data_IF_366514537084
#
_entry.id   IF_366514537084
#
_cell.length_a   1.000
_cell.length_b   1.000
_cell.length_c   1.000
_cell.angle_alpha   90.00
_cell.angle_beta   90.00
_cell.angle_gamma   90.00
#
_symmetry.space_group_name_H-M   'P 1'
#
loop_
_entity.id
_entity.type
_entity.pdbx_description
1 polymer ?
#
# COMPACT_ATOMS: atom_id res chain seq x y z
N UNK A 1 -48.10 -47.89 -22.11
CA UNK A 1 -46.99 -48.39 -22.01
C UNK A 1 -46.32 -47.41 -22.47
N UNK A 2 -45.09 -46.19 -22.12
CA UNK A 2 -43.94 -45.79 -21.75
C UNK A 2 -42.79 -46.47 -22.06
N UNK A 3 -41.89 -45.65 -22.99
CA UNK A 3 -40.66 -45.16 -21.96
C UNK A 3 -40.42 -43.79 -22.29
N UNK A 4 -39.77 -42.94 -21.22
CA UNK A 4 -38.75 -42.89 -20.21
C UNK A 4 -37.95 -41.87 -21.56
N UNK A 5 -37.52 -40.23 -20.67
CA UNK A 5 -36.29 -39.78 -20.60
C UNK A 5 -35.25 -40.54 -19.93
N UNK A 6 -33.95 -40.11 -20.64
CA UNK A 6 -32.52 -40.04 -19.11
C UNK A 6 -31.51 -40.01 -20.06
N UNK A 7 -30.68 -38.91 -20.44
CA UNK A 7 -29.45 -38.52 -20.02
C UNK A 7 -29.07 -36.81 -20.28
N UNK A 8 -28.69 -36.39 -19.18
CA UNK A 8 -28.03 -35.55 -18.70
C UNK A 8 -27.05 -35.73 -17.58
N UNK A 9 -26.15 -36.31 -17.13
CA UNK A 9 -25.53 -35.87 -16.04
C UNK A 9 -23.96 -35.96 -16.28
N UNK A 10 -23.55 -36.36 -17.53
CA UNK A 10 -22.40 -36.45 -18.10
C UNK A 10 -21.29 -34.89 -17.93
N UNK A 11 -21.98 -33.95 -18.30
CA UNK A 11 -20.99 -33.15 -18.00
C UNK A 11 -20.43 -32.05 -17.64
N UNK A 12 -21.36 -32.27 -15.78
CA UNK A 12 -20.74 -31.32 -15.53
C UNK A 12 -19.19 -31.24 -14.27
N UNK A 13 -18.78 -32.84 -14.29
CA UNK A 13 -17.43 -33.42 -13.76
C UNK A 13 -16.58 -32.71 -14.19
N UNK A 14 -16.47 -32.77 -15.33
CA UNK A 14 -15.04 -32.41 -16.10
C UNK A 14 -14.56 -30.79 -16.56
N UNK A 15 -15.21 -30.06 -16.26
CA UNK A 15 -15.19 -28.63 -16.20
C UNK A 15 -14.70 -28.32 -14.94
N UNK A 16 -15.03 -28.78 -13.78
CA UNK A 16 -14.59 -28.55 -12.16
C UNK A 16 -13.14 -29.24 -12.33
N UNK A 17 -12.57 -30.26 -12.90
CA UNK A 17 -11.27 -31.01 -12.98
C UNK A 17 -10.39 -30.27 -13.04
N UNK A 18 -10.48 -29.50 -14.73
CA UNK A 18 -9.29 -29.02 -15.12
C UNK A 18 -9.39 -27.05 -15.16
N UNK A 19 -10.60 -27.33 -14.34
CA UNK A 19 -10.33 -25.68 -13.76
C UNK A 19 -9.45 -25.37 -12.49
N UNK A 20 -9.41 -26.91 -11.62
CA UNK A 20 -8.65 -26.99 -10.38
C UNK A 20 -7.20 -27.25 -10.56
N UNK A 21 -6.95 -27.79 -11.79
CA UNK A 21 -5.65 -27.95 -11.89
C UNK A 21 -4.76 -26.70 -12.24
N UNK A 22 -5.18 -26.19 -12.99
CA UNK A 22 -4.92 -24.53 -13.84
C UNK A 22 -4.80 -23.85 -12.47
N UNK A 23 -5.66 -23.58 -11.71
CA UNK A 23 -5.77 -22.77 -10.53
C UNK A 23 -4.10 -23.23 -9.59
N UNK A 24 -3.86 -24.59 -9.45
CA UNK A 24 -2.79 -25.30 -8.89
C UNK A 24 -1.56 -24.78 -9.48
N UNK A 25 -2.05 -24.89 -10.83
CA UNK A 25 -0.36 -24.80 -11.67
C UNK A 25 -0.31 -23.47 -11.44
N UNK A 26 -0.93 -22.29 -12.00
CA UNK A 26 -0.77 -21.18 -11.31
C UNK A 26 -0.44 -20.65 -10.39
N UNK A 27 -0.93 -21.01 -8.59
CA UNK A 27 -0.25 -21.00 -7.96
C UNK A 27 0.83 -21.26 -7.65
N UNK A 28 1.57 -22.22 -8.06
CA UNK A 28 3.10 -22.91 -8.12
C UNK A 28 3.98 -21.78 -8.77
N UNK A 29 3.00 -21.45 -9.90
CA UNK A 29 4.16 -20.55 -10.83
C UNK A 29 4.69 -19.24 -10.04
N UNK A 30 3.40 -18.46 -9.31
CA UNK A 30 3.50 -17.39 -8.23
C UNK A 30 4.58 -17.79 -7.27
N UNK A 31 4.15 -18.95 -6.88
CA UNK A 31 5.40 -19.48 -5.80
C UNK A 31 6.85 -19.75 -6.37
N UNK A 32 6.78 -19.61 -7.39
CA UNK A 32 8.64 -19.79 -8.33
C UNK A 32 9.35 -18.65 -8.62
N UNK A 33 7.89 -17.50 -9.01
CA UNK A 33 8.32 -16.00 -9.37
C UNK A 33 8.98 -15.32 -8.42
N UNK A 34 7.95 -15.20 -7.15
CA UNK A 34 8.18 -14.56 -6.12
C UNK A 34 9.90 -15.22 -5.53
N UNK A 35 10.33 -16.23 -5.21
CA UNK A 35 11.73 -17.16 -4.98
C UNK A 35 12.77 -16.70 -6.24
N UNK A 36 12.23 -16.69 -7.22
CA UNK A 36 13.53 -15.49 -7.98
C UNK A 36 13.39 -14.51 -8.16
N UNK A 37 12.40 -13.54 -7.87
CA UNK A 37 12.26 -12.04 -7.30
C UNK A 37 12.76 -11.79 -5.73
N UNK A 38 13.03 -12.93 -4.79
CA UNK A 38 13.57 -12.95 -3.43
C UNK A 38 15.20 -12.97 -3.91
N UNK A 39 15.48 -14.07 -4.33
CA UNK A 39 17.18 -14.27 -5.13
C UNK A 39 17.57 -12.94 -6.01
N UNK A 40 16.71 -12.49 -6.31
CA UNK A 40 17.42 -11.18 -7.51
C UNK A 40 17.44 -9.89 -6.27
N UNK A 41 16.31 -9.97 -6.04
CA UNK A 41 16.38 -8.74 -4.43
C UNK A 41 17.51 -9.01 -3.89
N UNK A 42 18.19 -10.46 -2.57
CA UNK A 42 19.47 -10.52 -2.28
C UNK A 42 20.41 -9.90 -3.03
N UNK A 43 20.59 -9.73 -3.97
CA UNK A 43 21.48 -9.28 -4.80
C UNK A 43 21.68 -7.55 -4.92
N UNK A 44 20.98 -7.07 -4.18
CA UNK A 44 21.07 -5.81 -4.30
C UNK A 44 21.69 -5.06 -2.82
N UNK A 45 22.46 -5.91 -1.88
CA UNK A 45 23.16 -6.56 -1.07
C UNK A 45 24.95 -6.41 -1.44
N UNK A 46 25.24 -6.05 -2.91
CA UNK A 46 26.24 -5.46 -3.96
C UNK A 46 26.56 -4.19 -2.96
N UNK A 47 28.39 -4.77 -3.38
CA UNK A 47 28.96 -3.24 -2.68
C UNK A 47 29.02 -2.66 -4.24
N UNK A 48 29.20 -3.13 -5.04
CA UNK A 48 29.68 -1.96 -6.25
C UNK A 48 28.22 -1.84 -6.77
N UNK A 49 28.50 -0.16 -6.82
CA UNK A 49 27.45 1.10 -7.20
C UNK A 49 26.07 0.29 -8.49
N UNK A 50 27.66 -0.03 -9.31
CA UNK A 50 27.14 0.04 -10.67
C UNK A 50 25.98 -1.70 -10.63
N UNK A 51 26.76 -2.81 -10.26
CA UNK A 51 25.96 -4.15 -10.02
C UNK A 51 24.67 -3.45 -9.10
N UNK A 52 24.79 -2.94 -7.86
CA UNK A 52 23.64 -2.85 -7.28
C UNK A 52 22.82 -2.30 -8.08
N UNK A 53 22.64 -0.97 -8.79
CA UNK A 53 21.93 -0.50 -9.90
C UNK A 53 20.99 -1.07 -10.85
N UNK A 54 22.27 -2.12 -11.26
CA UNK A 54 21.35 -2.86 -12.53
C UNK A 54 20.86 -4.15 -12.08
N UNK A 55 20.88 -4.54 -10.72
CA UNK A 55 19.99 -5.73 -10.27
C UNK A 55 18.97 -4.92 -9.62
N UNK A 56 18.50 -3.55 -8.79
CA UNK A 56 17.82 -2.79 -8.76
C UNK A 56 16.58 -2.44 -9.78
N UNK A 57 17.53 -2.33 -10.72
CA UNK A 57 16.85 -1.94 -12.18
C UNK A 57 15.77 -3.67 -12.51
N UNK A 58 16.89 -4.25 -12.65
CA UNK A 58 16.35 -5.95 -12.99
C UNK A 58 15.00 -6.69 -11.95
N UNK A 59 15.12 -5.81 -10.54
CA UNK A 59 13.98 -6.32 -9.59
C UNK A 59 12.88 -5.60 -9.83
N UNK A 60 12.62 -4.18 -10.42
CA UNK A 60 11.80 -3.31 -10.28
C UNK A 60 11.00 -3.96 -11.91
N UNK A 61 11.35 -4.01 -12.62
CA UNK A 61 11.08 -4.88 -13.73
C UNK A 61 10.56 -5.79 -13.88
N UNK A 62 11.04 -6.82 -13.23
CA UNK A 62 11.10 -8.06 -12.86
C UNK A 62 9.45 -8.20 -11.91
N UNK A 63 8.96 -7.34 -10.90
CA UNK A 63 8.05 -6.99 -10.19
C UNK A 63 7.06 -6.40 -10.72
N UNK A 64 7.51 -5.27 -11.42
CA UNK A 64 6.15 -4.67 -11.88
C UNK A 64 5.72 -6.17 -13.38
N UNK A 65 5.95 -6.57 -13.94
CA UNK A 65 5.90 -7.24 -14.83
C UNK A 65 5.43 -8.70 -14.06
N UNK A 66 5.28 -9.34 -13.05
CA UNK A 66 5.03 -10.00 -12.32
C UNK A 66 3.42 -9.54 -11.89
N UNK A 67 3.13 -8.13 -11.57
CA UNK A 67 2.08 -7.65 -11.04
C UNK A 67 0.89 -7.88 -12.69
N UNK A 68 1.50 -7.08 -13.32
CA UNK A 68 0.32 -6.88 -15.03
C UNK A 68 0.41 -8.34 -15.52
N UNK A 69 1.61 -9.24 -15.41
CA UNK A 69 0.82 -10.49 -15.86
C UNK A 69 -0.17 -11.25 -14.95
N UNK A 70 -0.17 -10.99 -13.93
CA UNK A 70 -1.32 -11.97 -12.46
C UNK A 70 -1.68 -11.04 -11.83
N UNK A 71 -3.19 -10.87 -12.71
CA UNK A 71 -4.39 -10.28 -11.84
C UNK A 71 -4.33 -11.59 -10.18
N UNK A 72 -4.27 -12.30 -10.18
CA UNK A 72 -4.31 -13.27 -8.56
C UNK A 72 -3.31 -12.36 -7.31
N UNK A 73 -2.11 -11.61 -8.03
CA UNK A 73 -1.40 -10.67 -7.19
C UNK A 73 -2.02 -10.05 -6.14
N UNK A 74 -2.99 -9.12 -6.38
CA UNK A 74 -4.17 -8.44 -5.76
C UNK A 74 -4.33 -9.27 -4.15
N UNK A 75 -4.31 -10.76 -4.12
CA UNK A 75 -4.95 -11.13 -3.17
C UNK A 75 -3.36 -12.08 -2.62
N UNK A 76 -2.54 -12.85 -3.51
CA UNK A 76 -1.19 -13.47 -3.09
C UNK A 76 -0.67 -12.68 -2.19
N UNK A 77 -0.17 -13.76 -1.00
CA UNK A 77 0.45 -12.85 -0.01
C UNK A 77 2.00 -12.47 0.08
N UNK A 78 2.72 -12.93 -0.54
CA UNK A 78 3.65 -12.78 -0.76
C UNK A 78 4.84 -12.83 0.43
N UNK A 79 4.46 -14.20 1.04
CA UNK A 79 5.18 -14.25 2.09
C UNK A 79 6.86 -14.24 2.10
N UNK A 80 7.50 -14.58 0.77
CA UNK A 80 8.79 -14.66 1.22
C UNK A 80 9.26 -13.24 1.37
N UNK A 81 9.00 -12.83 -0.44
CA UNK A 81 9.34 -11.62 -1.00
C UNK A 81 9.13 -10.15 0.52
N UNK A 82 8.13 -10.26 1.17
CA UNK A 82 7.73 -9.70 2.39
C UNK A 82 8.63 -9.99 3.42
N UNK A 83 9.39 -10.88 3.77
CA UNK A 83 10.21 -11.25 4.61
C UNK A 83 11.12 -9.70 4.74
N UNK A 84 11.86 -9.51 5.95
CA UNK A 84 13.06 -8.94 6.50
C UNK A 84 12.94 -7.25 6.22
N UNK A 85 11.71 -7.26 5.36
CA UNK A 85 11.09 -5.87 4.87
C UNK A 85 11.79 -5.67 3.57
N UNK A 86 11.81 -6.85 2.97
CA UNK A 86 12.08 -6.76 1.35
C UNK A 86 10.99 -6.17 0.79
N UNK A 87 9.61 -6.27 0.33
CA UNK A 87 8.42 -5.71 -0.29
C UNK A 87 7.59 -5.43 0.75
N UNK A 88 7.33 -4.20 0.93
CA UNK A 88 6.28 -3.91 1.46
C UNK A 88 4.53 -4.33 1.14
N UNK A 89 4.08 -5.02 1.23
CA UNK A 89 2.63 -5.18 0.48
C UNK A 89 1.50 -5.06 1.96
N UNK A 90 0.55 -3.82 1.04
CA UNK A 90 -0.21 -3.54 2.26
C UNK A 90 -1.71 -3.39 1.15
N UNK A 91 -2.68 -4.62 1.99
CA UNK A 91 -4.11 -4.44 1.04
C UNK A 91 -4.90 -4.06 2.14
N UNK A 92 -5.97 -3.23 0.99
CA UNK A 92 -7.08 -2.73 1.83
C UNK A 92 -8.38 -3.65 2.49
N UNK A 93 -9.00 -3.67 3.95
CA UNK A 93 -9.50 -4.40 4.39
C UNK A 93 -10.45 -5.19 3.68
N UNK A 94 -11.40 -4.43 2.51
CA UNK A 94 -12.19 -5.30 1.42
C UNK A 94 -11.35 -6.36 0.32
N UNK A 95 -10.08 -6.07 0.44
CA UNK A 95 -9.14 -6.78 -0.42
C UNK A 95 -9.11 -6.24 -1.81
N UNK A 96 -9.59 -5.40 -2.26
CA UNK A 96 -9.86 -4.50 -3.47
C UNK A 96 -9.09 -3.62 -3.90
N UNK A 97 -7.84 -3.49 -3.19
CA UNK A 97 -6.54 -2.30 -3.30
C UNK A 97 -5.75 -2.57 -2.70
N UNK A 98 -4.57 -2.48 -3.19
CA UNK A 98 -3.11 -2.99 -2.70
C UNK A 98 -2.34 -1.86 -3.23
N UNK A 99 -1.10 -1.37 -2.33
CA UNK A 99 -0.24 -0.51 -2.54
C UNK A 99 0.84 -1.93 -2.07
N UNK A 100 1.80 -1.69 -3.36
CA UNK A 100 3.54 -2.48 -2.73
C UNK A 100 4.16 -1.54 -2.86
N UNK A 101 5.44 -1.59 -1.76
CA UNK A 101 6.31 -0.27 -2.22
C UNK A 101 7.59 -1.13 -1.74
N UNK A 102 8.80 -0.68 -1.93
CA UNK A 102 9.93 -1.41 -1.67
C UNK A 102 11.47 -0.20 -2.15
N UNK A 103 12.30 -0.49 -1.49
CA UNK A 103 13.53 0.18 -1.42
C UNK A 103 13.82 -0.54 -2.54
N UNK A 104 14.96 0.71 -2.76
CA UNK A 104 15.54 0.53 -4.71
C UNK A 104 17.32 0.11 -4.00
N UNK A 105 17.77 0.29 -2.43
CA UNK A 105 18.81 -0.05 -2.36
C UNK A 105 20.24 0.64 -2.83
N UNK A 106 19.43 2.37 -3.79
CA UNK A 106 20.41 3.09 -4.54
C UNK A 106 20.80 4.08 -3.48
N UNK A 107 19.75 4.42 -2.79
CA UNK A 107 19.96 5.71 -1.50
C UNK A 107 20.78 5.36 -0.55
N UNK A 108 21.21 6.18 0.75
CA UNK A 108 22.05 6.16 1.58
C UNK A 108 21.48 6.04 2.71
N UNK A 109 21.23 7.20 3.36
CA UNK A 109 20.30 7.54 5.02
C UNK A 109 19.13 8.06 4.04
N UNK A 110 19.24 8.68 2.97
CA UNK A 110 18.00 8.69 2.57
C UNK A 110 17.48 7.49 1.48
N UNK A 111 16.53 7.16 1.97
CA UNK A 111 16.10 5.91 1.14
C UNK A 111 15.31 6.33 -0.25
N UNK A 112 15.21 5.37 -1.28
CA UNK A 112 14.15 5.55 -2.46
C UNK A 112 13.30 4.63 -2.75
N UNK A 113 12.11 5.03 -2.45
CA UNK A 113 11.24 4.00 -2.26
C UNK A 113 10.41 3.95 -3.63
N UNK A 114 10.00 2.80 -4.69
CA UNK A 114 9.10 2.64 -5.32
C UNK A 114 8.14 1.81 -5.20
N UNK A 115 7.05 2.37 -5.79
CA UNK A 115 5.14 1.83 -5.13
C UNK A 115 4.91 1.20 -7.12
N UNK A 116 3.63 0.73 -6.92
CA UNK A 116 2.93 0.30 -7.67
C UNK A 116 1.69 0.14 -7.07
N UNK A 117 0.52 0.68 -7.10
CA UNK A 117 -1.02 0.28 -7.28
C UNK A 117 -1.54 -1.11 -7.90
N UNK A 118 -2.01 -1.87 -7.21
CA UNK A 118 -3.23 -3.09 -7.59
C UNK A 118 -4.98 -2.40 -7.10
N UNK A 119 -5.72 -2.55 -7.76
CA UNK A 119 -7.07 -2.56 -7.31
C UNK A 119 -8.03 -3.33 -8.42
N UNK A 120 -9.08 -3.77 -7.95
CA UNK A 120 -10.42 -4.08 -8.77
C UNK A 120 -11.34 -3.36 -9.24
N UNK A 121 -11.07 -3.63 -10.75
CA UNK A 121 -12.16 -2.41 -11.65
C UNK A 121 -12.86 -3.34 -12.24
N UNK A 122 -14.17 -3.98 -11.23
CA UNK A 122 -15.61 -5.05 -11.71
C UNK A 122 -14.44 -6.42 -12.04
N UNK A 123 -15.07 -6.98 -12.88
CA UNK A 123 -14.42 -8.48 -13.13
C UNK A 123 -12.60 -8.06 -13.35
N UNK A 124 -11.73 -7.21 -13.70
CA UNK A 124 -10.36 -6.78 -14.04
C UNK A 124 -9.77 -6.46 -13.16
N UNK A 125 -8.56 -6.66 -12.57
CA UNK A 125 -7.40 -6.28 -11.95
C UNK A 125 -6.23 -5.24 -12.77
N UNK A 126 -6.38 -4.01 -12.59
CA UNK A 126 -5.33 -3.05 -12.60
C UNK A 126 -4.26 -2.71 -11.86
N UNK A 127 -3.09 -2.63 -12.74
CA UNK A 127 -1.55 -2.29 -12.33
C UNK A 127 -1.19 -0.95 -12.71
N UNK A 128 -1.30 0.11 -11.51
CA UNK A 128 -0.75 1.28 -11.91
C UNK A 128 0.52 1.34 -11.49
N UNK A 129 1.57 1.56 -12.12
CA UNK A 129 3.21 2.04 -11.60
C UNK A 129 3.22 3.56 -12.25
N UNK A 130 3.39 4.75 -10.94
CA UNK A 130 3.30 5.99 -11.29
C UNK A 130 4.69 5.98 -11.99
N UNK A 131 4.33 6.61 -13.61
CA UNK A 131 5.86 7.44 -13.94
C UNK A 131 6.25 8.28 -13.13
N UNK A 132 7.17 8.15 -11.87
CA UNK A 132 7.60 9.56 -11.91
C UNK A 132 9.08 9.39 -12.21
N UNK A 133 9.92 10.52 -12.83
CA UNK A 133 10.92 10.55 -12.53
C UNK A 133 11.39 11.01 -11.33
N UNK A 134 12.39 10.48 -10.29
CA UNK A 134 12.96 10.78 -9.31
C UNK A 134 13.70 12.09 -9.72
N UNK A 135 12.77 13.49 -8.58
CA UNK A 135 13.21 14.15 -8.71
C UNK A 135 14.70 13.84 -7.66
N UNK A 136 15.62 14.96 -7.67
CA UNK A 136 16.74 15.24 -7.25
C UNK A 136 15.95 15.36 -5.38
N UNK A 137 15.89 14.30 -4.17
CA UNK A 137 15.47 14.41 -3.09
C UNK A 137 14.13 14.08 -3.18
N UNK A 138 13.58 13.43 -3.97
CA UNK A 138 12.33 12.67 -3.73
C UNK A 138 12.66 11.06 -3.03
N UNK A 139 12.56 10.92 -1.77
CA UNK A 139 13.01 9.76 -1.17
C UNK A 139 11.57 8.45 -1.56
N UNK A 140 10.58 9.09 -2.52
CA UNK A 140 9.75 8.34 -2.44
C UNK A 140 8.72 8.32 -1.03
N UNK A 141 7.88 6.94 -1.06
CA UNK A 141 7.37 6.57 0.63
C UNK A 141 7.19 5.01 0.08
N UNK A 142 7.06 4.38 1.31
CA UNK A 142 6.07 3.08 1.42
C UNK A 142 5.05 3.29 2.57
N UNK A 143 4.00 2.66 1.84
CA UNK A 143 2.65 2.27 2.74
C UNK A 143 2.91 1.35 4.17
N UNK A 144 2.35 1.88 4.83
CA UNK A 144 2.02 1.04 6.44
C UNK A 144 0.72 0.52 6.69
N UNK A 145 -0.35 1.15 6.07
CA UNK A 145 -1.76 1.05 6.85
C UNK A 145 -2.59 1.58 5.19
N UNK A 146 -3.52 1.16 5.41
CA UNK A 146 -4.20 1.07 4.41
C UNK A 146 -5.90 1.40 5.25
N UNK A 147 -6.33 2.57 5.22
CA UNK A 147 -7.54 2.37 6.27
C UNK A 147 -9.29 2.23 4.71
N UNK A 148 -10.33 1.67 5.21
CA UNK A 148 -11.55 1.59 3.80
C UNK A 148 -12.54 2.79 4.97
N UNK A 149 -13.04 3.39 3.96
CA UNK A 149 -14.10 4.65 4.51
C UNK A 149 -15.36 4.29 3.48
N UNK A 150 -16.47 4.33 3.35
CA UNK A 150 -17.17 4.72 2.68
C UNK A 150 -17.97 6.54 3.48
N UNK A 151 -17.92 7.05 2.01
CA UNK A 151 -17.96 8.42 1.78
C UNK A 151 -18.90 8.88 0.70
N UNK A 152 -20.02 9.64 1.11
CA UNK A 152 -20.63 10.05 0.09
C UNK A 152 -20.90 9.47 -1.53
N UNK A 153 -19.95 9.66 -2.08
CA UNK A 153 -20.28 9.05 -3.61
C UNK A 153 -19.11 7.30 -3.79
N UNK A 154 -19.04 6.77 -3.03
CA UNK A 154 -18.37 5.41 -2.48
C UNK A 154 -17.04 5.44 -1.76
N UNK A 155 -16.49 4.59 -1.76
CA UNK A 155 -15.54 3.84 -1.19
C UNK A 155 -14.23 4.52 -1.63
N UNK A 156 -13.70 4.78 -0.14
CA UNK A 156 -12.01 5.61 -0.42
C UNK A 156 -11.00 5.14 0.74
N UNK A 157 -10.21 4.69 -0.22
CA UNK A 157 -8.90 4.11 1.06
C UNK A 157 -7.84 5.25 1.47
N UNK A 158 -7.36 5.23 2.38
CA UNK A 158 -6.48 6.51 2.76
C UNK A 158 -5.49 5.69 3.36
N UNK A 159 -4.61 6.00 3.08
CA UNK A 159 -3.03 5.24 2.94
C UNK A 159 -2.25 5.67 3.87
N UNK A 160 -1.55 5.39 4.87
CA UNK A 160 -0.51 6.07 5.23
C UNK A 160 0.39 5.84 5.22
N UNK A 161 1.34 6.63 4.72
CA UNK A 161 2.80 6.20 3.69
C UNK A 161 3.60 6.84 4.39
N UNK A 162 5.47 6.39 4.38
CA UNK A 162 6.53 7.18 4.67
C UNK A 162 7.50 6.88 4.22
N UNK A 163 7.57 8.48 4.48
CA UNK A 163 9.45 8.40 3.76
C UNK A 163 10.22 8.70 4.77
N UNK A 164 11.89 8.80 4.34
CA UNK A 164 12.92 8.39 5.03
C UNK A 164 14.15 9.34 4.00
N UNK A 165 14.21 10.97 4.85
CA UNK A 165 15.20 11.68 4.46
C UNK A 165 16.12 11.30 4.80
N UNK A 166 16.41 11.64 5.89
CA UNK A 166 17.83 10.89 6.51
C UNK A 166 17.63 10.37 7.58
N UNK A 167 18.51 9.89 8.74
CA UNK A 167 18.47 9.04 9.91
C UNK A 167 17.87 9.93 10.91
N UNK A 168 17.62 11.45 10.44
CA UNK A 168 16.67 12.45 11.67
C UNK A 168 15.35 12.64 10.78
N UNK A 169 14.94 13.03 9.82
CA UNK A 169 14.55 13.60 8.71
C UNK A 169 13.30 13.04 8.02
N UNK A 170 12.14 12.36 8.47
CA UNK A 170 10.95 11.56 8.40
C UNK A 170 10.00 12.42 7.74
N UNK A 171 8.43 11.54 6.93
CA UNK A 171 7.41 12.38 7.39
C UNK A 171 6.49 10.96 7.29
N UNK A 172 5.88 11.21 7.51
CA UNK A 172 4.36 10.25 7.89
C UNK A 172 3.16 10.97 7.26
N UNK A 173 2.49 10.11 6.08
CA UNK A 173 0.89 11.16 5.43
C UNK A 173 0.10 9.87 5.86
N UNK A 174 -0.85 10.98 5.52
CA UNK A 174 -2.21 10.03 5.31
C UNK A 174 -2.77 10.30 4.12
N UNK A 175 -2.85 9.98 2.95
CA UNK A 175 -3.27 10.25 1.36
C UNK A 175 -4.85 9.51 0.62
N UNK A 176 -5.67 10.15 0.14
CA UNK A 176 -6.75 9.84 0.14
C UNK A 176 -6.73 9.15 -1.66
N UNK A 177 -7.23 7.98 -1.76
CA UNK A 177 -7.52 7.61 -2.71
C UNK A 177 -8.89 6.79 -2.63
N UNK A 178 -9.15 7.03 -4.40
CA UNK A 178 -10.54 6.47 -4.73
C UNK A 178 -10.53 5.86 -6.40
N UNK A 179 -11.06 4.54 -6.46
CA UNK A 179 -11.13 3.84 -7.41
C UNK A 179 -12.08 4.46 -8.27
N UNK A 180 -11.92 4.22 -9.21
CA UNK A 180 -13.14 5.36 -10.58
C UNK A 180 -13.06 4.45 -11.50
N UNK A 181 -13.83 3.58 -12.27
CA UNK A 181 -13.44 2.69 -13.30
C UNK A 181 -11.70 2.65 -13.70
N UNK A 182 -11.13 2.46 -14.25
CA UNK A 182 -9.84 2.39 -14.77
C UNK A 182 -9.17 3.14 -14.15
N UNK A 183 -9.50 4.40 -13.10
CA UNK A 183 -8.56 5.37 -12.59
C UNK A 183 -8.54 4.76 -11.63
N UNK A 184 -7.34 5.30 -10.79
CA UNK A 184 -6.77 5.89 -9.33
C UNK A 184 -7.31 7.28 -9.29
N UNK A 185 -8.16 7.64 -8.32
CA UNK A 185 -8.07 9.26 -8.02
C UNK A 185 -7.34 9.80 -6.92
N UNK A 186 -6.67 10.52 -7.02
CA UNK A 186 -5.41 10.76 -5.47
C UNK A 186 -5.90 12.46 -5.19
N UNK A 187 -7.01 12.95 -5.79
CA UNK A 187 -7.08 14.47 -5.81
C UNK A 187 -8.39 14.88 -5.12
N UNK A 188 -9.27 13.56 -4.69
CA UNK A 188 -10.18 13.89 -3.89
C UNK A 188 -10.31 14.44 -2.43
N UNK A 189 -10.36 15.24 -2.26
CA UNK A 189 -10.41 16.35 -1.08
C UNK A 189 -10.92 16.24 0.20
N UNK A 190 -10.82 14.40 1.02
CA UNK A 190 -12.01 14.55 1.89
C UNK A 190 -11.42 15.27 3.86
N UNK A 191 -10.34 15.70 3.99
CA UNK A 191 -10.11 16.63 4.94
C UNK A 191 -9.73 17.99 4.75
N UNK A 192 -11.27 18.31 5.91
CA UNK A 192 -11.56 19.64 5.36
C UNK A 192 -11.25 20.43 7.03
N UNK A 193 -10.68 21.41 6.97
CA UNK A 193 -10.47 22.77 7.79
C UNK A 193 -11.91 23.76 7.65
N UNK A 194 -11.85 24.64 8.24
CA UNK A 194 -12.98 26.09 7.94
C UNK A 194 -12.30 26.21 6.85
N UNK A 195 -11.45 26.25 5.97
CA UNK A 195 -10.59 27.02 4.94
C UNK A 195 -10.03 26.46 3.84
N UNK A 196 -9.53 25.09 4.48
CA UNK A 196 -8.81 24.40 3.45
C UNK A 196 -9.60 22.95 3.00
N UNK A 197 -9.04 22.82 2.22
CA UNK A 197 -9.72 21.03 2.08
C UNK A 197 -8.32 20.08 1.08
N UNK A 198 -8.26 18.76 1.69
CA UNK A 198 -6.59 18.32 1.67
C UNK A 198 -7.00 16.67 0.87
N UNK A 199 -6.37 16.16 0.28
CA UNK A 199 -6.74 14.98 -0.15
C UNK A 199 -5.44 14.30 0.11
N UNK A 200 -4.63 15.30 1.11
CA UNK A 200 -3.21 14.44 1.70
C UNK A 200 -3.11 15.37 2.72
N UNK A 201 -2.62 14.86 3.65
CA UNK A 201 -1.75 15.51 5.01
C UNK A 201 -0.45 14.74 5.12
N UNK A 202 0.46 15.73 5.18
CA UNK A 202 1.75 15.19 5.46
C UNK A 202 2.52 15.65 6.67
N UNK A 203 2.70 15.13 7.93
CA UNK A 203 3.84 15.37 8.92
C UNK A 203 5.09 14.97 8.49
N UNK A 204 5.99 15.83 8.38
CA UNK A 204 7.48 15.84 8.72
C UNK A 204 7.55 15.82 10.35
N UNK A 205 8.48 15.12 10.72
CA UNK A 205 8.91 15.12 12.03
C UNK A 205 10.70 14.34 12.19
N UNK A 206 11.33 14.93 13.55
CA UNK A 206 12.26 14.16 13.62
C UNK A 206 12.56 12.75 14.45
N UNK A 207 12.92 11.83 13.71
CA UNK A 207 12.98 10.33 14.00
C UNK A 207 13.45 10.13 15.30
N UNK A 208 14.36 10.82 15.45
CA UNK A 208 14.95 10.87 17.24
C UNK A 208 13.95 10.88 18.38
N UNK A 209 12.97 11.83 17.89
CA UNK A 209 12.05 12.33 18.52
C UNK A 209 11.29 10.98 18.94
N UNK A 210 10.76 9.79 18.34
CA UNK A 210 10.11 8.71 18.10
C UNK A 210 10.79 7.40 18.19
N UNK A 211 12.30 7.83 18.64
CA UNK A 211 12.95 6.45 18.46
C UNK A 211 12.70 5.44 19.58
N UNK A 212 12.61 5.69 20.84
CA UNK A 212 12.18 4.80 21.68
C UNK A 212 11.03 4.19 21.97
N UNK A 213 9.94 4.85 20.56
CA UNK A 213 8.75 3.87 20.36
C UNK A 213 9.12 2.10 20.22
N UNK A 214 8.25 1.57 20.37
CA UNK A 214 8.63 0.21 19.82
C UNK A 214 8.00 -0.49 18.87
N UNK A 215 6.82 0.66 18.50
CA UNK A 215 6.27 -0.05 17.39
C UNK A 215 6.93 -0.01 16.24
N UNK A 216 6.77 -0.64 14.70
CA UNK A 216 7.53 -0.72 13.67
C UNK A 216 6.55 -1.21 12.99
N UNK A 217 5.78 -0.41 11.43
CA UNK A 217 6.66 0.72 11.09
C UNK A 217 5.81 1.71 12.66
N UNK A 218 5.98 2.90 12.49
CA UNK A 218 5.55 3.73 13.00
C UNK A 218 4.20 3.89 13.06
N UNK A 219 3.27 4.28 14.00
CA UNK A 219 2.29 4.55 13.92
C UNK A 219 1.31 5.84 14.49
N UNK A 220 2.11 6.63 13.92
CA UNK A 220 1.90 8.29 14.33
C UNK A 220 0.49 8.91 13.48
N UNK A 221 -0.09 8.54 12.24
CA UNK A 221 -1.55 8.51 11.98
C UNK A 221 -1.89 7.19 12.00
N UNK A 222 -3.09 7.53 12.91
CA UNK A 222 -4.40 6.55 12.99
C UNK A 222 -6.21 6.68 12.73
N UNK A 223 -6.23 5.44 12.69
CA UNK A 223 -7.84 6.10 12.20
C UNK A 223 -8.15 4.71 13.21
N UNK A 224 -9.73 5.40 13.80
CA UNK A 224 -10.53 4.58 14.88
C UNK A 224 -11.82 4.10 14.18
N UNK A 225 -12.07 3.14 13.51
CA UNK A 225 -13.34 2.78 13.04
C UNK A 225 -14.40 2.91 13.64
N UNK A 226 -14.38 2.87 15.02
CA UNK A 226 -15.60 2.89 15.71
C UNK A 226 -16.32 3.98 15.48
N UNK A 227 -15.28 5.07 15.97
CA UNK A 227 -15.46 6.49 16.22
C UNK A 227 -15.37 7.29 14.95
N UNK A 228 -14.84 6.84 13.91
CA UNK A 228 -14.73 7.28 12.90
C UNK A 228 -13.70 8.51 12.98
N UNK A 229 -12.85 8.63 13.57
CA UNK A 229 -11.62 9.70 13.74
C UNK A 229 -10.68 9.46 13.10
N UNK A 230 -9.81 10.09 12.49
CA UNK A 230 -8.00 9.80 11.97
C UNK A 230 -8.19 10.80 13.45
N UNK A 231 -6.62 10.67 13.82
CA UNK A 231 -5.58 11.13 14.63
C UNK A 231 -4.28 11.85 13.86
N UNK A 232 -4.60 12.75 13.76
CA UNK A 232 -2.52 13.06 13.21
C UNK A 232 -2.23 13.78 14.33
N UNK A 233 -0.29 13.45 14.37
CA UNK A 233 -0.17 13.77 15.57
C UNK A 233 0.86 15.13 15.54
N UNK A 234 0.64 15.99 16.76
CA UNK A 234 1.19 17.50 16.04
C UNK A 234 2.59 17.46 16.63
N UNK A 235 3.47 18.15 15.71
CA UNK A 235 5.04 18.31 15.51
C UNK A 235 5.12 19.78 15.93
N UNK A 236 5.99 19.66 16.57
CA UNK A 236 6.75 21.52 17.38
C UNK A 236 7.52 21.91 16.38
N UNK A 237 7.64 22.84 16.18
CA UNK A 237 9.11 24.07 15.20
C UNK A 237 10.20 23.50 15.03
N UNK A 238 10.77 22.61 16.31
CA UNK A 238 11.95 21.67 16.59
C UNK A 238 11.89 20.18 15.40
N UNK A 239 10.79 20.28 15.24
CA UNK A 239 10.19 18.09 14.54
C UNK A 239 9.91 17.41 15.58
N UNK A 240 10.05 18.08 17.06
CA UNK A 240 9.46 17.15 18.04
C UNK A 240 8.22 16.25 17.81
N UNK A 241 7.62 14.81 17.45
CA UNK A 241 6.49 14.31 17.91
C UNK A 241 6.03 14.70 19.33
N UNK A 242 4.75 16.02 19.32
CA UNK A 242 4.37 15.84 21.11
C UNK A 242 3.21 14.92 21.41
N UNK A 243 2.97 14.92 22.17
CA UNK A 243 1.64 14.06 23.26
C UNK A 243 0.50 14.79 22.66
N UNK A 244 0.07 15.76 21.77
CA UNK A 244 -1.17 16.04 21.11
C UNK A 244 -1.45 15.46 19.82
N UNK A 245 -2.22 15.50 19.07
CA UNK A 245 -2.74 14.91 18.01
C UNK A 245 -4.26 16.24 17.75
N UNK A 246 -4.23 16.40 16.31
CA UNK A 246 -5.65 16.53 15.22
C UNK A 246 -6.28 15.61 15.17
N UNK A 247 -7.36 16.50 15.12
CA UNK A 247 -8.45 14.97 15.06
C UNK A 247 -9.18 15.42 14.25
N UNK A 248 -9.62 14.83 13.29
CA UNK A 248 -10.50 14.57 11.73
C UNK A 248 -11.86 13.38 12.45
N UNK A 249 -12.81 14.09 12.37
CA UNK A 249 -14.33 13.27 12.55
C UNK A 249 -14.81 13.16 10.84
N UNK A 250 -14.95 11.57 10.66
CA UNK A 250 -15.74 11.52 9.45
C UNK A 250 -17.52 11.77 9.44
N UNK A 251 -17.93 12.75 8.65
CA UNK A 251 -19.46 13.50 8.39
C UNK A 251 -19.56 12.49 6.96
N UNK A 252 -21.01 12.53 6.50
CA UNK A 252 -21.50 12.25 5.56
C UNK A 252 -20.56 12.42 4.12
N UNK A 253 -19.87 13.26 4.13
CA UNK A 253 -19.13 13.94 2.93
C UNK A 253 -17.71 13.56 3.23
N UNK A 254 -17.25 13.99 4.42
CA UNK A 254 -15.83 14.29 4.36
C UNK A 254 -15.26 14.21 5.82
N UNK A 255 -14.00 14.39 6.13
CA UNK A 255 -13.68 14.49 7.27
C UNK A 255 -13.19 15.56 8.11
N UNK A 256 -14.20 15.73 8.90
CA UNK A 256 -14.15 17.33 9.42
C UNK A 256 -12.82 17.65 10.72
N UNK A 257 -12.36 18.73 9.98
CA UNK A 257 -11.53 18.95 11.34
C UNK A 257 -12.28 19.26 12.82
N UNK A 258 -12.40 18.60 14.31
CA UNK A 258 -13.07 18.88 15.33
C UNK A 258 -12.04 19.03 16.57
N UNK A 259 -10.80 19.46 15.84
CA UNK A 259 -9.80 20.45 17.32
C UNK A 259 -8.85 19.46 17.44
N UNK A 260 -7.94 19.97 18.53
CA UNK A 260 -6.58 19.02 19.32
C UNK A 260 -6.82 18.50 20.34
N UNK A 261 -6.18 17.23 20.85
CA UNK A 261 -6.34 16.62 21.84
C UNK A 261 -5.04 16.05 22.38
N UNK A 262 -5.11 15.42 23.58
CA UNK A 262 -3.73 15.17 23.91
C UNK A 262 -4.09 13.75 24.13
N UNK A 263 -3.47 12.98 23.11
CA UNK A 263 -3.04 11.31 23.08
C UNK A 263 -2.80 10.05 24.45
N UNK A 264 -4.34 10.11 24.15
CA UNK A 264 -4.33 8.93 25.55
C UNK A 264 -3.27 8.14 25.70
N UNK A 265 -2.47 8.69 26.62
CA UNK A 265 -1.39 7.04 27.07
C UNK A 265 -2.13 5.48 26.79
N UNK A 266 -1.06 5.38 26.02
CA UNK A 266 -1.70 3.64 25.73
C UNK A 266 -0.80 2.59 26.71
#
# INVERSE_FOLDING_TARGET
>A
MGPTSVFLVGIIVWLFASSSEAVAQQAGQLVADETRLVALRARLGETDYDKRTRYSIQFDKAFVSLLKANPQTLTYPFRQLSANNGVRVVTSADGRFRIYSWDDQLGGTMRSFNTAYQWQNGSQVVVNVPSRAKEEGDAGSFCSAIFTVDVGKGRYYLAVENSIFSTKDARQSIAVYRVDKNRLITTDALFRTKRESFARIDVDFDFSSVVDRPERPLQLITYDAKQKIVAIPVVNDEGKVSNRRILYQLTADHFQFIGIQAAKNK
#
